data_IF_323991855071
#
_entry.id   IF_323991855071
#
_cell.length_a   1.000
_cell.length_b   1.000
_cell.length_c   1.000
_cell.angle_alpha   90.00
_cell.angle_beta   90.00
_cell.angle_gamma   90.00
#
_symmetry.space_group_name_H-M   'P 1'
#
loop_
_entity.id
_entity.type
_entity.pdbx_description
1 polymer ?
#
# COMPACT_ATOMS: atom_id res chain seq x y z
N UNK A 1 42.22 -27.84 -30.89
CA UNK A 1 41.20 -26.71 -30.83
C UNK A 1 40.55 -26.27 -31.69
N UNK A 2 38.64 -26.14 -32.09
CA UNK A 2 38.22 -25.30 -31.55
C UNK A 2 37.15 -25.84 -31.11
N UNK A 3 35.90 -24.68 -29.95
CA UNK A 3 35.73 -23.43 -29.97
C UNK A 3 33.89 -23.54 -30.64
N UNK A 4 33.10 -23.61 -29.42
CA UNK A 4 32.00 -23.17 -29.15
C UNK A 4 31.82 -23.06 -27.80
N UNK A 5 31.62 -21.82 -27.32
CA UNK A 5 30.94 -21.42 -26.22
C UNK A 5 29.57 -20.49 -27.02
N UNK A 6 29.00 -21.52 -26.31
CA UNK A 6 27.12 -21.40 -26.63
C UNK A 6 27.28 -19.27 -25.92
N UNK A 7 26.45 -18.41 -25.95
CA UNK A 7 26.21 -17.29 -25.50
C UNK A 7 25.56 -17.87 -24.49
N UNK A 8 25.12 -17.21 -23.43
CA UNK A 8 24.23 -17.69 -22.27
C UNK A 8 23.33 -16.49 -22.44
N UNK A 9 22.02 -18.24 -22.61
CA UNK A 9 20.74 -17.26 -23.02
C UNK A 9 20.40 -16.16 -21.61
N UNK A 10 20.03 -15.07 -22.43
CA UNK A 10 19.60 -13.60 -21.49
C UNK A 10 18.19 -14.20 -20.73
N UNK A 11 18.77 -14.49 -19.54
CA UNK A 11 17.02 -14.41 -18.80
C UNK A 11 16.82 -13.33 -18.67
N UNK A 12 15.33 -13.30 -19.46
CA UNK A 12 14.65 -11.84 -19.14
C UNK A 12 14.79 -11.43 -17.46
N UNK A 13 15.12 -10.47 -17.69
CA UNK A 13 14.74 -9.49 -16.25
C UNK A 13 13.76 -9.69 -15.93
N UNK A 14 12.96 -10.39 -14.86
CA UNK A 14 11.78 -9.97 -14.33
C UNK A 14 11.83 -8.20 -14.03
N UNK A 15 11.51 -7.57 -14.52
CA UNK A 15 11.40 -6.11 -14.31
C UNK A 15 10.92 -6.13 -12.74
N UNK A 16 11.28 -5.49 -11.73
CA UNK A 16 10.49 -5.61 -10.65
C UNK A 16 9.25 -4.78 -10.84
N UNK A 17 8.08 -5.53 -10.39
CA UNK A 17 6.96 -4.17 -10.59
C UNK A 17 7.52 -3.86 -9.90
N UNK A 18 7.15 -2.32 -9.60
CA UNK A 18 7.75 -1.12 -8.84
C UNK A 18 6.93 -0.95 -7.70
N UNK A 19 7.49 -1.18 -6.69
CA UNK A 19 6.87 -1.44 -5.68
C UNK A 19 5.77 0.20 -5.33
N UNK A 20 4.43 0.13 -4.96
CA UNK A 20 3.99 0.93 -5.01
C UNK A 20 4.55 2.00 -3.48
N UNK A 21 4.59 3.34 -4.43
CA UNK A 21 5.24 4.20 -3.37
C UNK A 21 4.61 4.21 -1.82
N UNK A 22 5.55 4.72 -0.69
CA UNK A 22 5.18 4.57 0.42
C UNK A 22 4.34 5.79 0.84
N UNK A 23 3.07 6.32 1.46
CA UNK A 23 2.69 7.29 2.09
C UNK A 23 3.74 8.49 2.45
N UNK A 24 4.69 8.04 3.34
CA UNK A 24 5.61 9.16 3.55
C UNK A 24 5.80 10.00 2.40
N UNK A 25 6.56 9.19 1.27
CA UNK A 25 6.97 9.63 0.41
C UNK A 25 6.22 10.76 -0.77
N UNK A 26 4.91 10.70 -0.73
CA UNK A 26 3.77 11.19 -1.39
C UNK A 26 3.23 12.23 -0.89
N UNK A 27 2.87 11.78 0.96
CA UNK A 27 2.00 12.58 1.52
C UNK A 27 1.86 14.41 1.24
N UNK A 28 3.66 14.78 1.26
CA UNK A 28 3.37 16.25 1.40
C UNK A 28 3.30 16.63 -0.54
N UNK A 29 3.15 16.03 -1.66
CA UNK A 29 3.03 16.24 -2.65
C UNK A 29 1.61 16.44 -2.65
N UNK A 30 0.70 15.04 -1.98
CA UNK A 30 -0.42 15.24 -1.76
C UNK A 30 -1.30 16.46 -1.01
N UNK A 31 -0.94 17.04 0.06
CA UNK A 31 -1.11 17.89 0.95
C UNK A 31 -0.68 19.36 0.43
N UNK A 32 0.45 19.33 -0.61
CA UNK A 32 0.46 20.57 -1.37
C UNK A 32 -0.36 20.40 -2.90
N UNK A 33 -1.34 19.53 -3.24
CA UNK A 33 -2.56 19.91 -4.14
C UNK A 33 -3.26 20.50 -3.57
N UNK A 34 -3.93 22.11 -4.54
CA UNK A 34 -5.04 22.71 -4.02
C UNK A 34 -6.51 21.83 -3.73
N UNK A 35 -6.81 21.21 -4.63
CA UNK A 35 -7.94 20.44 -4.65
C UNK A 35 -8.29 19.27 -3.54
N UNK A 36 -7.06 18.99 -2.84
CA UNK A 36 -7.13 18.38 -1.54
C UNK A 36 -6.44 20.03 -0.12
N UNK A 37 -6.12 20.73 -0.13
CA UNK A 37 -5.75 21.84 0.70
C UNK A 37 -6.38 22.16 0.83
N UNK A 38 -7.57 22.79 0.13
CA UNK A 38 -8.79 23.74 0.41
C UNK A 38 -9.67 23.33 0.64
N UNK A 39 -10.00 21.95 0.22
CA UNK A 39 -11.53 21.31 0.54
C UNK A 39 -10.94 20.98 2.21
N UNK A 40 -12.99 20.76 3.03
CA UNK A 40 -12.99 20.59 3.83
C UNK A 40 -12.40 18.51 4.05
N UNK A 41 -12.69 17.73 2.61
CA UNK A 41 -12.58 16.80 2.97
C UNK A 41 -11.19 16.16 2.43
N UNK A 42 -10.59 16.96 1.97
CA UNK A 42 -9.07 16.65 1.19
C UNK A 42 -8.61 16.95 2.77
N UNK A 43 -8.94 17.50 3.69
CA UNK A 43 -7.76 17.76 5.06
C UNK A 43 -8.32 16.90 5.59
N UNK A 44 -9.21 16.15 5.75
CA UNK A 44 -9.85 15.11 6.35
C UNK A 44 -9.37 13.28 5.71
N UNK A 45 -9.26 13.77 4.75
CA UNK A 45 -9.01 12.54 3.74
C UNK A 45 -7.56 12.32 4.44
N UNK A 46 -6.57 13.77 4.20
CA UNK A 46 -5.08 13.64 4.37
C UNK A 46 -4.96 13.34 6.11
N UNK A 47 -5.77 13.24 7.12
CA UNK A 47 -5.60 13.53 8.15
C UNK A 47 -5.55 11.30 8.47
N UNK A 48 -6.39 10.60 7.94
CA UNK A 48 -7.26 9.74 7.37
C UNK A 48 -6.28 8.67 6.89
N UNK A 49 -5.19 8.96 6.03
CA UNK A 49 -4.11 8.46 5.13
C UNK A 49 -2.83 9.00 6.29
N UNK A 50 -2.94 9.69 6.96
CA UNK A 50 -1.51 9.49 7.70
C UNK A 50 -1.69 8.39 8.96
N UNK A 51 -2.66 8.34 9.37
CA UNK A 51 -3.34 7.40 10.56
C UNK A 51 -3.19 5.90 10.01
N UNK A 52 -3.54 5.59 8.88
CA UNK A 52 -3.41 4.32 8.69
C UNK A 52 -2.54 3.86 7.61
N UNK A 53 -1.56 4.83 6.53
CA UNK A 53 -0.60 4.51 5.77
C UNK A 53 0.92 5.09 5.97
N UNK A 54 0.56 5.44 7.24
CA UNK A 54 2.31 5.84 7.78
C UNK A 54 3.46 5.03 8.28
N UNK A 55 2.59 4.13 8.51
CA UNK A 55 3.60 2.95 9.33
C UNK A 55 2.88 1.24 8.69
N UNK A 56 3.04 0.83 7.85
CA UNK A 56 2.93 -0.54 6.66
C UNK A 56 3.30 -1.35 7.62
N UNK A 57 4.62 -1.36 8.31
CA UNK A 57 5.13 -2.48 8.83
C UNK A 57 4.90 -2.80 10.34
N UNK A 58 4.49 -1.36 10.99
CA UNK A 58 4.38 -1.26 12.55
C UNK A 58 3.36 -2.76 12.91
N UNK A 59 2.34 -2.99 12.08
CA UNK A 59 1.74 -3.98 12.66
C UNK A 59 2.81 -5.89 12.59
N UNK A 60 3.27 -5.70 12.48
CA UNK A 60 4.02 -7.04 12.98
C UNK A 60 4.74 -7.18 14.06
N UNK A 61 5.17 -5.93 14.44
CA UNK A 61 5.40 -6.22 16.13
C UNK A 61 3.74 -6.31 17.08
N UNK A 62 3.02 -5.83 16.79
CA UNK A 62 2.00 -6.09 17.13
C UNK A 62 1.44 -7.61 17.42
N UNK A 63 1.58 -8.02 16.81
CA UNK A 63 1.20 -9.67 16.20
C UNK A 63 1.49 -10.33 17.61
N UNK A 64 2.80 -9.65 18.05
CA UNK A 64 2.93 -10.72 19.37
C UNK A 64 2.72 -10.33 20.77
N UNK A 65 2.24 -8.87 20.41
CA UNK A 65 1.51 -8.31 21.47
C UNK A 65 0.11 -8.52 22.11
N UNK A 66 -0.33 -9.33 20.86
CA UNK A 66 -1.98 -9.97 21.13
C UNK A 66 -1.95 -10.90 21.79
N UNK A 67 -2.88 -11.08 23.16
CA UNK A 67 -2.59 -12.69 24.05
C UNK A 67 -3.38 -13.22 23.26
N UNK A 68 -3.27 -14.59 23.51
CA UNK A 68 -3.34 -16.02 23.04
C UNK A 68 -4.97 -16.13 22.93
N UNK A 69 -5.67 -15.76 23.69
CA UNK A 69 -7.19 -15.51 23.92
C UNK A 69 -7.79 -14.28 23.01
N UNK A 70 -7.40 -13.40 23.08
CA UNK A 70 -7.82 -12.43 22.11
C UNK A 70 -7.40 -12.36 20.52
N UNK A 71 -6.93 -13.52 20.62
CA UNK A 71 -6.14 -13.92 18.77
C UNK A 71 -7.60 -14.09 17.99
N UNK A 72 -8.75 -15.01 18.85
CA UNK A 72 -10.15 -15.10 18.20
C UNK A 72 -10.91 -13.97 17.78
N UNK A 73 -10.92 -12.81 18.41
CA UNK A 73 -11.50 -12.19 19.07
C UNK A 73 -11.31 -10.97 17.67
N UNK A 74 -9.65 -10.61 17.77
CA UNK A 74 -9.17 -9.46 17.16
C UNK A 74 -8.84 -10.26 15.93
N UNK A 75 -8.72 -11.08 15.42
CA UNK A 75 -8.31 -11.19 13.74
C UNK A 75 -9.88 -11.09 12.92
N UNK A 76 -10.53 -11.56 13.11
CA UNK A 76 -11.98 -11.25 12.63
C UNK A 76 -12.30 -9.63 12.28
N UNK A 77 -11.79 -8.49 13.31
CA UNK A 77 -11.92 -7.54 12.92
C UNK A 77 -10.78 -6.82 12.02
N UNK A 78 -9.56 -7.03 12.33
CA UNK A 78 -8.47 -6.69 11.62
C UNK A 78 -8.96 -7.38 10.15
N UNK A 79 -8.81 -8.57 9.80
CA UNK A 79 -9.82 -8.93 8.39
C UNK A 79 -10.63 -7.85 7.78
N UNK A 80 -11.91 -7.63 8.76
CA UNK A 80 -12.89 -6.55 7.89
C UNK A 80 -11.91 -5.34 7.89
N UNK A 81 -11.53 -4.82 8.87
CA UNK A 81 -10.61 -3.40 8.08
C UNK A 81 -9.77 -3.62 6.96
N UNK A 82 -9.00 -4.70 6.63
CA UNK A 82 -8.45 -5.04 5.23
C UNK A 82 -9.36 -5.01 4.57
N UNK A 83 -10.43 -5.27 4.45
CA UNK A 83 -11.30 -6.00 3.67
C UNK A 83 -12.14 -4.53 2.98
N UNK A 84 -12.16 -3.01 4.07
CA UNK A 84 -12.57 -2.15 4.00
C UNK A 84 -11.40 -1.30 2.78
N UNK A 85 -10.06 -1.49 3.23
CA UNK A 85 -9.25 -0.57 2.58
C UNK A 85 -9.27 -1.33 1.17
N UNK A 86 -8.99 -2.49 0.72
CA UNK A 86 -9.25 -3.26 0.08
C UNK A 86 -10.56 -2.69 -1.19
N UNK A 87 -11.99 -2.23 -0.72
CA UNK A 87 -13.21 -1.92 -0.96
C UNK A 87 -12.26 -0.21 -1.75
N UNK A 88 -11.95 0.51 -1.10
CA UNK A 88 -11.87 2.00 -0.90
C UNK A 88 -10.34 2.16 -2.40
N UNK A 89 -9.08 1.32 -2.54
CA UNK A 89 -8.75 1.29 -3.75
C UNK A 89 -9.51 0.27 -4.71
N UNK A 90 -10.43 -0.51 -4.29
CA UNK A 90 -10.98 -0.77 -6.16
C UNK A 90 -12.02 0.71 -6.19
N UNK A 91 -12.68 1.02 -5.76
CA UNK A 91 -13.50 2.50 -5.69
C UNK A 91 -12.66 3.60 -6.50
N UNK A 92 -11.42 3.31 -6.51
CA UNK A 92 -10.93 4.68 -7.04
C UNK A 92 -9.79 4.15 -8.13
N UNK A 93 -9.82 2.52 -8.42
CA UNK A 93 -9.43 2.25 -9.71
C UNK A 93 -10.47 2.60 -10.81
N UNK A 94 -11.84 2.05 -9.95
CA UNK A 94 -13.06 2.49 -11.06
C UNK A 94 -12.92 3.49 -11.38
N UNK A 95 -13.05 4.63 -10.61
CA UNK A 95 -13.31 6.44 -10.92
C UNK A 95 -12.23 6.79 -11.86
N UNK A 96 -10.99 6.26 -11.83
CA UNK A 96 -10.05 6.49 -12.89
C UNK A 96 -9.94 6.20 -13.99
N UNK A 97 -10.74 4.94 -14.47
CA UNK A 97 -11.11 3.79 -15.51
C UNK A 97 -12.28 4.55 -16.40
N UNK A 98 -13.38 5.24 -15.52
CA UNK A 98 -14.33 5.88 -15.75
C UNK A 98 -14.27 7.89 -16.39
N UNK A 99 -12.90 7.81 -16.10
CA UNK A 99 -12.58 9.55 -17.31
C UNK A 99 -11.47 8.93 -18.11
#
# INVERSE_FOLDING_TARGET
>A
PPGAEEPPARRPATVPAEAPPAWETVAAKVANDPCIRYTAGGKEFLQWMAQHAGDPDGWRELVNAVPAHWVGVIAPIAESVGKEWSLFAERLRSRQEAV
#
